data_IF_150127268330
#
_entry.id   IF_150127268330
#
_cell.length_a   1.000
_cell.length_b   1.000
_cell.length_c   1.000
_cell.angle_alpha   90.00
_cell.angle_beta   90.00
_cell.angle_gamma   90.00
#
_symmetry.space_group_name_H-M   'P 1'
#
loop_
_entity.id
_entity.type
_entity.pdbx_description
1 polymer ?
#
# COMPACT_ATOMS: atom_id res chain seq x y z
N UNK A 1 -56.94 -2.32 9.81
CA UNK A 1 -56.03 -1.82 9.22
C UNK A 1 -55.95 -0.59 8.57
N UNK A 2 -56.03 0.11 8.75
CA UNK A 2 -55.85 1.58 7.40
C UNK A 2 -55.10 1.51 6.17
N UNK A 3 -55.23 0.99 5.26
CA UNK A 3 -54.49 1.15 4.13
C UNK A 3 -53.57 2.41 3.98
N UNK A 4 -52.42 1.57 3.71
CA UNK A 4 -51.08 2.73 3.46
C UNK A 4 -51.28 3.48 1.81
N UNK A 5 -50.76 4.69 1.92
CA UNK A 5 -50.47 5.52 0.55
C UNK A 5 -50.23 4.60 -0.40
N UNK A 6 -48.85 3.38 -0.15
CA UNK A 6 -47.91 2.67 -1.17
C UNK A 6 -49.28 1.88 -1.81
N UNK A 7 -49.80 0.91 -0.53
CA UNK A 7 -50.65 0.33 -1.14
C UNK A 7 -52.14 0.84 -1.70
N UNK A 8 -52.41 1.75 -1.43
CA UNK A 8 -53.14 2.62 -2.67
C UNK A 8 -52.77 2.80 -3.60
N UNK A 9 -51.99 3.40 -4.28
CA UNK A 9 -50.54 3.39 -5.39
C UNK A 9 -51.11 1.72 -6.16
N UNK A 10 -50.44 0.96 -5.58
CA UNK A 10 -50.61 -0.17 -5.98
C UNK A 10 -51.73 -0.46 -6.34
N UNK A 11 -52.75 -0.51 -6.07
CA UNK A 11 -54.31 -1.47 -6.25
C UNK A 11 -54.70 -0.33 -6.88
N UNK A 12 -54.18 0.76 -7.19
CA UNK A 12 -54.51 2.37 -8.54
C UNK A 12 -53.86 1.35 -9.73
N UNK A 13 -52.81 1.10 -9.70
CA UNK A 13 -51.91 0.60 -11.06
C UNK A 13 -52.65 -0.82 -11.10
N UNK A 14 -53.15 -1.78 -10.02
CA UNK A 14 -53.50 -2.51 -10.64
C UNK A 14 -54.72 -2.95 -11.70
N UNK A 15 -55.96 -1.54 -10.54
CA UNK A 15 -57.02 -1.63 -11.51
C UNK A 15 -57.02 -0.73 -12.56
N UNK A 16 -55.92 0.02 -12.89
CA UNK A 16 -55.50 0.83 -13.99
C UNK A 16 -55.26 -0.43 -15.56
N UNK A 17 -54.38 -0.88 -14.87
CA UNK A 17 -54.32 -2.35 -16.12
C UNK A 17 -54.92 -3.53 -16.10
N UNK A 18 -56.12 -4.29 -15.56
CA UNK A 18 -56.90 -4.14 -15.76
C UNK A 18 -58.44 -3.77 -16.47
N UNK A 19 -58.47 -2.21 -16.23
CA UNK A 19 -59.09 -1.30 -16.96
C UNK A 19 -58.72 -1.78 -18.46
N UNK A 20 -57.12 -1.33 -18.90
CA UNK A 20 -56.74 -1.91 -19.80
C UNK A 20 -56.84 -2.52 -20.99
N UNK A 21 -56.77 -4.08 -19.74
CA UNK A 21 -56.98 -5.33 -20.57
C UNK A 21 -58.50 -5.73 -21.30
N UNK A 22 -59.22 -5.06 -20.06
CA UNK A 22 -61.09 -5.02 -20.50
C UNK A 22 -61.27 -4.37 -21.67
N UNK A 23 -60.48 -3.55 -22.16
CA UNK A 23 -61.47 -2.45 -23.26
C UNK A 23 -60.02 -2.58 -24.88
N UNK A 24 -59.07 -3.53 -24.37
CA UNK A 24 -58.67 -3.96 -24.90
C UNK A 24 -59.19 -5.25 -25.70
N UNK A 25 -59.75 -6.06 -25.01
CA UNK A 25 -60.59 -7.19 -25.31
C UNK A 25 -62.02 -6.92 -25.88
N UNK A 26 -62.48 -5.46 -25.19
CA UNK A 26 -63.54 -4.97 -25.93
C UNK A 26 -63.48 -4.81 -26.93
N UNK A 27 -61.95 -3.77 -27.14
CA UNK A 27 -62.17 -3.43 -28.73
C UNK A 27 -61.59 -4.86 -29.59
N UNK A 28 -61.38 -5.75 -29.36
CA UNK A 28 -60.50 -7.37 -29.96
C UNK A 28 -62.43 -8.33 -30.32
N UNK A 29 -63.24 -8.32 -29.34
CA UNK A 29 -64.66 -8.56 -29.86
C UNK A 29 -65.40 -8.15 -29.78
N UNK A 30 -65.60 -6.91 -30.28
CA UNK A 30 -66.43 -5.53 -31.12
C UNK A 30 -66.19 -5.71 -32.44
N UNK A 31 -64.96 -6.25 -33.04
CA UNK A 31 -64.26 -5.74 -34.19
C UNK A 31 -65.22 -7.33 -34.72
N UNK A 32 -65.60 -8.17 -33.91
CA UNK A 32 -65.58 -9.51 -34.84
C UNK A 32 -67.83 -9.90 -34.36
N UNK A 33 -68.36 -9.45 -35.83
CA UNK A 33 -69.83 -10.08 -36.11
C UNK A 33 -69.70 -11.30 -35.10
N UNK A 34 -69.43 -12.33 -35.16
CA UNK A 34 -70.12 -13.27 -34.36
C UNK A 34 -70.03 -13.47 -33.00
N UNK A 35 -69.71 -12.70 -32.22
CA UNK A 35 -69.58 -13.05 -31.08
C UNK A 35 -71.09 -11.99 -30.40
N UNK A 36 -71.80 -12.68 -29.73
CA UNK A 36 -73.27 -12.47 -29.04
C UNK A 36 -73.42 -10.70 -28.05
N UNK A 37 -73.99 -9.92 -28.81
CA UNK A 37 -74.04 -8.78 -28.02
C UNK A 37 -74.04 -8.63 -26.49
N UNK A 38 -75.21 -10.20 -25.81
CA UNK A 38 -74.90 -10.09 -24.31
C UNK A 38 -73.94 -10.01 -23.52
N UNK A 39 -72.38 -10.70 -24.23
CA UNK A 39 -71.27 -10.67 -23.42
C UNK A 39 -70.74 -9.62 -23.93
N UNK A 40 -71.02 -8.38 -24.92
CA UNK A 40 -70.44 -7.50 -25.11
C UNK A 40 -70.88 -6.22 -24.24
N UNK A 41 -72.15 -6.57 -23.71
CA UNK A 41 -72.66 -5.88 -22.89
C UNK A 41 -72.66 -5.96 -21.19
N UNK A 42 -71.98 -7.33 -20.55
CA UNK A 42 -71.33 -7.55 -19.37
C UNK A 42 -70.06 -7.03 -19.28
N UNK A 43 -69.41 -7.02 -20.65
CA UNK A 43 -67.93 -6.27 -20.86
C UNK A 43 -67.72 -5.21 -20.26
N UNK A 44 -68.22 -3.87 -21.16
CA UNK A 44 -68.84 -3.00 -20.86
C UNK A 44 -69.45 -2.32 -19.40
N UNK A 45 -70.41 -3.75 -18.68
CA UNK A 45 -70.73 -2.91 -17.11
C UNK A 45 -69.40 -3.39 -16.41
N UNK A 46 -68.65 -4.32 -16.56
CA UNK A 46 -67.45 -4.80 -15.80
C UNK A 46 -66.38 -3.27 -16.54
N UNK A 47 -65.90 -2.53 -17.70
CA UNK A 47 -65.20 -1.81 -18.01
C UNK A 47 -66.11 -0.32 -17.02
N UNK A 48 -67.31 0.05 -17.19
CA UNK A 48 -67.49 1.05 -16.23
C UNK A 48 -67.28 1.13 -14.61
N UNK A 49 -67.83 -0.15 -14.05
CA UNK A 49 -67.11 -0.64 -12.96
C UNK A 49 -65.82 -0.61 -12.28
N UNK A 50 -64.94 -0.75 -13.03
CA UNK A 50 -63.45 -0.79 -13.05
C UNK A 50 -63.09 0.95 -13.42
N UNK A 51 -63.79 1.49 -14.40
CA UNK A 51 -63.77 3.28 -14.65
C UNK A 51 -64.06 4.08 -13.05
N UNK A 52 -64.87 3.40 -12.75
CA UNK A 52 -65.53 4.13 -11.02
C UNK A 52 -65.11 3.87 -9.95
N UNK A 53 -64.73 3.04 -9.93
CA UNK A 53 -63.23 2.29 -8.82
C UNK A 53 -61.82 2.71 -8.89
N UNK A 54 -61.79 3.06 -9.81
CA UNK A 54 -60.46 4.02 -10.33
C UNK A 54 -60.41 5.32 -10.30
N UNK A 55 -61.62 5.90 -10.17
CA UNK A 55 -61.64 7.32 -10.74
C UNK A 55 -61.89 7.82 -8.81
N UNK A 56 -62.34 6.53 -8.32
CA UNK A 56 -62.76 7.09 -6.49
C UNK A 56 -61.44 6.61 -5.93
N UNK A 57 -60.51 5.74 -6.31
CA UNK A 57 -59.18 5.39 -5.81
C UNK A 57 -58.35 6.45 -6.23
N UNK A 58 -58.87 7.08 -7.61
CA UNK A 58 -57.55 8.50 -7.37
C UNK A 58 -57.86 9.42 -6.98
N UNK A 59 -59.20 9.85 -6.62
CA UNK A 59 -59.88 10.68 -5.78
C UNK A 59 -58.81 10.35 -4.72
N UNK A 60 -59.22 9.55 -3.89
CA UNK A 60 -58.84 9.65 -2.49
C UNK A 60 -57.47 9.53 -2.53
N UNK A 61 -56.33 8.58 -3.55
CA UNK A 61 -54.98 8.93 -3.84
C UNK A 61 -54.45 10.55 -3.21
N UNK A 62 -55.19 10.87 -4.12
CA UNK A 62 -55.09 12.83 -4.55
C UNK A 62 -55.66 13.38 -3.23
N UNK A 63 -56.48 13.18 -2.38
CA UNK A 63 -57.06 13.89 -1.41
C UNK A 63 -56.30 13.55 -0.32
N UNK A 64 -54.79 12.25 0.02
CA UNK A 64 -54.02 11.69 0.95
C UNK A 64 -52.75 12.27 0.99
N UNK A 65 -52.42 12.54 -0.65
CA UNK A 65 -51.61 13.02 -1.07
C UNK A 65 -51.14 14.67 -0.79
N UNK A 66 -52.63 15.08 -1.20
CA UNK A 66 -52.62 16.79 -0.19
C UNK A 66 -52.47 16.70 1.15
N UNK A 67 -53.19 15.96 1.87
CA UNK A 67 -53.12 15.80 3.25
C UNK A 67 -52.02 15.68 3.92
N UNK A 68 -50.67 14.92 2.98
CA UNK A 68 -49.59 14.58 3.31
C UNK A 68 -48.49 16.08 3.03
N UNK A 69 -49.28 16.18 1.72
CA UNK A 69 -48.34 17.41 1.60
C UNK A 69 -48.88 19.00 2.30
N UNK A 70 -49.51 19.17 2.74
CA UNK A 70 -50.25 20.22 4.04
C UNK A 70 -49.45 19.92 4.78
N UNK A 71 -49.05 17.93 5.46
CA UNK A 71 -48.18 18.12 6.80
C UNK A 71 -46.90 18.08 6.40
N UNK A 72 -46.59 18.40 5.34
CA UNK A 72 -45.13 18.98 4.66
C UNK A 72 -45.15 20.52 4.19
N UNK A 73 -46.20 20.96 4.60
CA UNK A 73 -46.33 22.49 4.52
C UNK A 73 -46.35 23.41 6.14
N UNK A 74 -46.88 22.46 7.02
CA UNK A 74 -46.43 22.76 8.16
C UNK A 74 -44.83 23.01 8.59
N UNK A 75 -44.37 22.74 7.35
CA UNK A 75 -42.12 22.76 7.55
C UNK A 75 -42.01 24.40 7.26
N UNK A 76 -43.01 25.20 6.70
CA UNK A 76 -42.03 26.63 6.52
C UNK A 76 -42.14 27.49 7.64
N UNK A 77 -42.69 27.09 9.22
CA UNK A 77 -42.73 28.07 9.97
C UNK A 77 -42.46 27.50 11.20
N UNK A 78 -41.41 26.53 11.36
CA UNK A 78 -40.29 26.58 12.41
C UNK A 78 -39.47 27.88 12.63
N UNK A 79 -39.78 28.50 13.09
CA UNK A 79 -38.80 30.13 13.46
C UNK A 79 -37.51 29.83 14.32
N UNK A 80 -36.85 28.84 14.46
CA UNK A 80 -35.58 28.49 15.29
C UNK A 80 -34.50 28.23 14.59
N UNK A 81 -33.58 28.91 13.99
CA UNK A 81 -32.14 28.42 13.12
C UNK A 81 -31.48 27.01 13.70
N UNK A 82 -31.50 26.73 14.90
CA UNK A 82 -30.98 25.63 15.81
C UNK A 82 -31.84 24.02 15.14
N UNK A 83 -33.19 24.35 15.49
CA UNK A 83 -34.13 23.18 14.94
C UNK A 83 -33.23 23.01 13.29
N UNK A 84 -33.46 24.18 12.42
CA UNK A 84 -33.19 23.33 10.94
C UNK A 84 -32.00 23.09 10.62
N UNK A 85 -30.83 23.62 11.58
CA UNK A 85 -29.58 23.13 11.71
C UNK A 85 -29.56 21.64 11.69
N UNK A 86 -30.30 20.72 13.04
CA UNK A 86 -30.15 20.19 13.41
C UNK A 86 -30.96 18.37 12.88
N UNK A 87 -32.27 19.34 11.92
CA UNK A 87 -33.07 18.92 10.71
C UNK A 87 -31.83 18.55 9.36
N UNK A 88 -31.50 19.44 9.46
CA UNK A 88 -30.35 19.00 7.76
C UNK A 88 -29.58 18.32 8.45
N UNK A 89 -29.24 18.45 9.77
CA UNK A 89 -27.98 17.21 10.24
C UNK A 89 -28.56 16.04 10.28
N UNK A 90 -29.81 15.70 10.62
CA UNK A 90 -30.81 13.95 10.21
C UNK A 90 -30.62 13.73 8.82
N UNK A 91 -30.82 14.78 8.14
CA UNK A 91 -31.13 14.01 6.48
C UNK A 91 -29.45 13.88 6.17
N UNK A 92 -28.46 14.87 6.51
CA UNK A 92 -27.23 14.19 5.87
C UNK A 92 -27.21 12.80 6.66
N UNK A 93 -27.38 12.75 7.56
CA UNK A 93 -26.91 11.56 7.83
C UNK A 93 -27.73 10.15 7.39
N UNK A 94 -29.19 10.53 6.87
CA UNK A 94 -29.90 9.38 6.40
C UNK A 94 -29.16 9.24 4.88
N UNK A 95 -28.96 10.42 4.46
CA UNK A 95 -28.76 10.76 2.61
C UNK A 95 -27.28 9.52 2.62
N UNK A 96 -26.37 10.14 3.51
CA UNK A 96 -25.10 9.12 3.87
C UNK A 96 -25.67 7.40 4.04
N UNK A 97 -26.76 7.36 4.67
CA UNK A 97 -26.70 6.17 5.62
C UNK A 97 -27.16 5.11 4.40
N UNK A 98 -28.10 5.86 3.09
CA UNK A 98 -28.78 5.24 2.03
C UNK A 98 -27.58 5.56 0.65
N UNK A 99 -26.67 5.68 0.96
CA UNK A 99 -25.44 5.66 -0.35
C UNK A 99 -26.64 7.11 -1.53
N UNK A 100 -26.81 7.77 -0.77
CA UNK A 100 -27.46 8.78 -1.62
C UNK A 100 -26.85 10.19 -1.40
N UNK A 101 -26.86 10.81 -2.66
CA UNK A 101 -25.97 12.44 -2.63
C UNK A 101 -26.87 13.35 -1.95
N UNK A 102 -26.75 14.06 -0.81
CA UNK A 102 -27.06 14.66 -0.07
C UNK A 102 -27.62 16.12 -0.99
N UNK A 103 -28.64 16.87 -0.60
CA UNK A 103 -29.66 17.62 -1.86
C UNK A 103 -28.78 19.10 -1.15
N UNK A 104 -28.17 19.93 -2.21
CA UNK A 104 -27.69 21.39 -2.28
C UNK A 104 -28.18 22.22 -1.17
N UNK A 105 -29.71 22.36 -0.87
CA UNK A 105 -30.51 22.49 0.28
C UNK A 105 -29.90 22.74 1.73
N UNK A 106 -29.92 20.89 1.59
CA UNK A 106 -29.26 20.66 2.90
C UNK A 106 -27.87 21.27 3.15
N UNK A 107 -27.43 21.49 2.54
CA UNK A 107 -25.66 21.62 2.39
C UNK A 107 -25.60 22.92 2.71
N UNK A 108 -26.35 24.27 1.51
CA UNK A 108 -26.32 25.42 2.24
C UNK A 108 -27.02 26.33 3.69
N UNK A 109 -28.00 25.08 4.46
CA UNK A 109 -28.10 25.44 5.74
C UNK A 109 -27.61 25.04 6.41
N UNK A 110 -26.67 23.75 6.38
CA UNK A 110 -25.61 23.43 7.05
C UNK A 110 -24.14 24.95 7.10
N UNK A 111 -24.36 25.19 5.98
CA UNK A 111 -22.85 26.42 5.98
C UNK A 111 -22.16 25.69 5.38
N UNK A 112 -22.14 24.56 3.90
CA UNK A 112 -21.50 24.39 3.06
C UNK A 112 -21.68 24.58 1.91
N UNK A 113 -21.32 26.45 1.33
CA UNK A 113 -21.83 27.27 0.36
C UNK A 113 -21.44 26.50 -1.01
N UNK A 114 -21.60 26.13 -1.76
CA UNK A 114 -21.29 25.41 -2.87
C UNK A 114 -19.66 26.27 -3.70
N UNK A 115 -18.85 25.65 -3.25
CA UNK A 115 -17.55 25.90 -4.03
C UNK A 115 -17.88 25.42 -5.22
N UNK A 116 -18.36 26.49 -6.77
CA UNK A 116 -18.40 25.77 -7.70
C UNK A 116 -17.35 25.04 -8.77
N UNK A 117 -17.17 23.71 -8.51
CA UNK A 117 -15.95 23.01 -9.35
C UNK A 117 -16.68 21.10 -8.76
N UNK A 118 -16.42 20.61 -9.45
CA UNK A 118 -15.80 19.26 -9.62
C UNK A 118 -15.64 18.45 -8.39
N UNK A 119 -14.97 18.84 -7.49
CA UNK A 119 -14.40 18.44 -6.49
C UNK A 119 -14.78 19.08 -4.52
N UNK A 120 -16.33 19.50 -5.17
CA UNK A 120 -16.73 19.76 -3.80
C UNK A 120 -16.77 19.01 -2.90
N UNK A 121 -15.86 18.79 -1.53
CA UNK A 121 -15.54 18.66 -0.13
C UNK A 121 -16.92 19.04 0.59
N UNK A 122 -18.04 18.64 0.69
CA UNK A 122 -18.64 19.22 1.68
C UNK A 122 -18.59 18.82 3.13
N UNK A 123 -18.17 19.72 4.06
CA UNK A 123 -17.72 19.33 5.22
C UNK A 123 -16.55 20.67 5.96
N UNK A 124 -15.90 21.41 4.97
CA UNK A 124 -15.08 22.14 5.69
C UNK A 124 -15.57 23.34 6.44
N UNK A 125 -16.75 23.59 6.25
CA UNK A 125 -17.11 24.77 7.70
C UNK A 125 -17.37 24.29 8.40
N UNK A 126 -17.36 23.06 9.31
CA UNK A 126 -17.78 22.43 10.55
C UNK A 126 -16.47 22.34 11.52
N UNK A 127 -15.54 22.21 10.93
CA UNK A 127 -14.45 21.62 11.71
C UNK A 127 -13.43 23.16 11.58
N UNK A 128 -13.53 23.89 12.64
CA UNK A 128 -11.79 24.76 12.45
C UNK A 128 -10.33 23.82 13.16
N UNK A 129 -9.95 23.43 11.65
CA UNK A 129 -8.63 22.60 12.10
C UNK A 129 -7.93 23.39 10.60
N UNK A 130 -6.78 24.54 11.07
CA UNK A 130 -6.12 24.64 10.20
C UNK A 130 -4.99 23.10 10.75
N UNK A 131 -5.15 22.13 9.68
CA UNK A 131 -3.93 21.11 9.53
C UNK A 131 -3.09 22.16 9.00
N UNK A 132 -2.10 21.17 9.76
CA UNK A 132 -0.34 22.24 9.37
C UNK A 132 0.18 21.58 8.22
N UNK A 133 0.35 22.07 7.47
CA UNK A 133 0.88 21.34 5.97
C UNK A 133 2.33 20.80 6.24
N UNK A 134 2.91 20.76 7.44
CA UNK A 134 3.98 20.05 8.13
C UNK A 134 3.32 18.33 8.67
N UNK A 135 3.84 17.39 7.35
CA UNK A 135 3.91 16.12 7.71
C UNK A 135 4.44 15.40 8.80
N UNK A 136 4.51 15.41 9.81
CA UNK A 136 4.68 14.53 10.93
C UNK A 136 4.54 13.08 10.47
N UNK A 137 6.25 12.36 10.41
CA UNK A 137 6.74 11.30 10.12
C UNK A 137 7.68 10.64 10.71
N UNK A 138 7.35 9.27 10.75
CA UNK A 138 8.75 8.68 11.17
C UNK A 138 10.00 8.69 10.91
N UNK A 139 11.08 8.58 10.88
CA UNK A 139 12.62 9.18 10.47
C UNK A 139 12.59 7.98 9.20
N UNK A 140 12.58 8.48 7.67
CA UNK A 140 12.64 7.23 6.80
C UNK A 140 13.82 6.49 6.69
N UNK A 141 13.98 5.22 6.64
CA UNK A 141 14.96 4.29 6.69
C UNK A 141 15.99 4.49 5.25
N UNK A 142 17.17 4.90 5.50
CA UNK A 142 17.87 5.17 4.01
C UNK A 142 18.86 3.40 4.40
N UNK A 143 18.78 2.85 2.74
CA UNK A 143 19.77 1.49 2.89
C UNK A 143 21.40 2.14 2.61
N UNK A 144 21.94 2.13 3.39
CA UNK A 144 23.25 2.50 2.65
C UNK A 144 24.11 1.31 1.73
N UNK A 145 24.24 0.13 1.62
CA UNK A 145 24.46 -0.94 0.92
C UNK A 145 24.28 -0.09 -0.51
N UNK A 146 23.39 0.41 -1.06
CA UNK A 146 22.47 0.87 -2.21
C UNK A 146 24.10 1.89 -2.70
N UNK A 147 24.52 2.90 -2.30
CA UNK A 147 25.55 3.24 -2.16
C UNK A 147 26.91 3.03 -2.58
N UNK A 148 27.60 1.33 -2.07
CA UNK A 148 28.71 0.43 -2.07
C UNK A 148 28.19 -0.58 -2.91
N UNK A 149 27.06 -1.26 -3.07
CA UNK A 149 26.66 -2.14 -3.88
C UNK A 149 25.75 -1.68 -5.48
N UNK A 150 26.40 -2.26 -6.65
CA UNK A 150 26.04 -2.41 -7.66
C UNK A 150 24.22 -2.58 -8.15
N UNK A 151 23.93 -1.80 -8.57
CA UNK A 151 22.47 -1.41 -8.89
C UNK A 151 21.88 -1.71 -10.34
N UNK A 152 21.22 -2.39 -10.34
CA UNK A 152 20.96 -2.45 -12.04
C UNK A 152 18.83 -2.85 -11.92
N UNK A 153 18.76 -2.49 -13.40
CA UNK A 153 17.48 -2.91 -13.21
C UNK A 153 17.15 -3.17 -14.58
N UNK A 154 17.19 -4.70 -14.94
CA UNK A 154 17.68 -5.06 -16.51
C UNK A 154 16.50 -6.73 -16.08
N UNK A 155 15.52 -6.60 -16.84
CA UNK A 155 15.15 -7.73 -16.94
C UNK A 155 15.64 -8.68 -17.56
N UNK A 156 15.30 -9.95 -16.93
CA UNK A 156 16.04 -11.79 -16.70
C UNK A 156 17.59 -11.51 -17.11
N UNK A 157 18.27 -10.81 -15.99
CA UNK A 157 19.60 -10.48 -15.82
C UNK A 157 19.99 -11.84 -15.76
N UNK A 158 21.34 -12.18 -16.45
CA UNK A 158 22.22 -13.21 -15.72
C UNK A 158 23.42 -12.47 -16.61
N UNK A 159 24.74 -13.13 -15.35
CA UNK A 159 25.80 -12.18 -15.50
C UNK A 159 26.81 -13.83 -15.47
N UNK A 160 27.90 -13.57 -16.76
CA UNK A 160 28.80 -14.64 -16.48
C UNK A 160 29.84 -14.28 -15.72
N UNK A 161 30.45 -15.67 -14.96
CA UNK A 161 31.42 -15.40 -14.52
C UNK A 161 32.69 -16.38 -14.99
N UNK A 162 33.58 -14.47 -15.33
CA UNK A 162 34.90 -15.34 -17.04
C UNK A 162 35.95 -15.58 -15.47
N UNK A 163 36.24 -16.48 -16.03
CA UNK A 163 37.93 -16.87 -15.64
C UNK A 163 39.06 -16.61 -15.91
N UNK A 164 40.23 -15.86 -15.46
CA UNK A 164 41.42 -15.98 -15.69
C UNK A 164 42.28 -17.21 -15.55
N UNK A 165 42.85 -17.83 -16.21
CA UNK A 165 43.93 -18.75 -15.52
C UNK A 165 45.20 -18.72 -16.07
N UNK A 166 46.51 -18.42 -15.24
CA UNK A 166 47.81 -18.03 -15.91
C UNK A 166 48.23 -19.31 -16.15
N UNK A 167 48.88 -19.75 -17.17
CA UNK A 167 48.83 -20.86 -17.68
C UNK A 167 50.55 -21.60 -17.51
N UNK A 168 51.31 -21.26 -16.45
CA UNK A 168 52.70 -20.90 -16.18
C UNK A 168 52.56 -20.53 -15.25
N UNK A 169 52.39 -21.46 -14.38
CA UNK A 169 53.64 -21.43 -12.75
C UNK A 169 52.76 -22.82 -12.09
N UNK A 170 54.05 -23.60 -10.87
CA UNK A 170 53.86 -24.51 -10.30
C UNK A 170 53.70 -23.76 -9.05
N UNK A 171 53.07 -22.43 -9.10
CA UNK A 171 52.77 -21.64 -7.73
C UNK A 171 51.66 -21.76 -7.60
N UNK A 172 51.23 -22.36 -6.59
CA UNK A 172 49.99 -22.42 -5.89
C UNK A 172 49.53 -21.09 -5.27
N UNK A 173 48.31 -20.32 -5.07
CA UNK A 173 47.48 -19.67 -3.93
C UNK A 173 46.32 -19.12 -4.78
N UNK A 174 45.90 -19.06 -6.19
CA UNK A 174 44.44 -18.57 -6.24
C UNK A 174 43.39 -19.51 -6.41
N UNK A 175 43.74 -20.88 -5.15
CA UNK A 175 42.53 -22.26 -5.03
C UNK A 175 41.64 -21.68 -4.71
N UNK A 176 41.06 -20.88 -4.02
CA UNK A 176 39.46 -20.29 -3.37
C UNK A 176 38.67 -19.55 -4.28
N UNK A 177 39.40 -18.41 -5.38
CA UNK A 177 38.41 -17.93 -6.39
C UNK A 177 38.23 -19.19 -7.36
N UNK A 178 39.28 -20.06 -7.60
CA UNK A 178 38.94 -20.95 -8.53
C UNK A 178 38.58 -22.46 -7.59
N UNK A 179 38.36 -22.38 -6.67
CA UNK A 179 37.19 -23.33 -6.42
C UNK A 179 35.72 -23.13 -6.09
N UNK A 180 35.60 -21.64 -5.85
CA UNK A 180 34.20 -21.18 -5.94
C UNK A 180 33.95 -20.80 -6.99
N UNK A 181 34.38 -20.51 -8.45
CA UNK A 181 33.91 -20.35 -9.29
C UNK A 181 33.69 -21.69 -10.16
N UNK A 182 34.19 -23.19 -9.82
CA UNK A 182 34.06 -24.12 -10.34
C UNK A 182 32.91 -24.94 -9.66
N UNK A 183 32.32 -24.42 -8.20
CA UNK A 183 31.20 -24.99 -7.42
C UNK A 183 30.02 -24.38 -7.58
N UNK A 184 29.98 -22.83 -8.40
CA UNK A 184 28.85 -22.24 -8.01
C UNK A 184 28.43 -22.08 -9.97
N UNK A 185 28.88 -22.52 -10.56
CA UNK A 185 29.01 -22.71 -12.18
C UNK A 185 29.40 -20.95 -12.65
N UNK A 186 29.29 -21.22 -14.34
CA UNK A 186 29.70 -19.70 -15.15
C UNK A 186 28.95 -18.77 -15.10
N UNK A 187 27.53 -19.46 -14.60
CA UNK A 187 26.89 -17.97 -14.25
C UNK A 187 25.88 -17.67 -13.10
N UNK A 188 25.60 -16.58 -13.02
CA UNK A 188 24.43 -15.80 -11.93
C UNK A 188 23.05 -15.49 -12.34
N UNK A 189 22.18 -16.01 -12.31
CA UNK A 189 21.13 -15.46 -12.88
C UNK A 189 19.69 -14.77 -11.75
N UNK A 190 19.36 -13.46 -12.03
CA UNK A 190 18.66 -13.31 -10.86
C UNK A 190 17.40 -13.31 -11.83
N UNK A 191 16.56 -13.90 -10.16
CA UNK A 191 15.23 -14.49 -9.71
C UNK A 191 14.29 -13.25 -9.87
N UNK A 192 12.88 -13.23 -9.85
CA UNK A 192 11.86 -12.96 -9.33
C UNK A 192 11.33 -12.51 -7.95
N UNK A 193 11.47 -11.66 -7.04
CA UNK A 193 11.20 -12.06 -5.49
C UNK A 193 10.05 -11.03 -5.20
N UNK A 194 8.47 -11.53 -5.11
CA UNK A 194 7.98 -10.11 -5.05
C UNK A 194 7.94 -9.65 -3.86
N UNK A 195 7.73 -8.61 -3.70
CA UNK A 195 7.90 -7.74 -2.48
C UNK A 195 6.67 -6.49 -3.13
N UNK A 196 6.06 -6.37 -1.60
CA UNK A 196 4.76 -5.38 -1.27
C UNK A 196 5.13 -4.33 -0.12
N UNK A 197 4.78 -3.46 -0.33
CA UNK A 197 5.36 -2.49 0.21
C UNK A 197 4.05 -1.17 0.12
N UNK A 198 3.44 -0.95 1.57
CA UNK A 198 2.36 -0.52 2.12
C UNK A 198 2.72 1.16 2.42
N UNK A 199 2.53 1.84 1.54
CA UNK A 199 2.77 4.03 2.55
C UNK A 199 1.18 3.89 2.87
N UNK A 200 1.13 4.63 4.47
CA UNK A 200 -0.06 4.81 4.71
C UNK A 200 -0.49 6.17 4.53
N UNK A 201 -1.54 6.30 4.22
CA UNK A 201 -1.55 8.10 3.48
C UNK A 201 -2.75 8.15 3.91
N UNK A 202 -2.53 9.41 5.43
CA UNK A 202 -4.05 9.53 6.13
C UNK A 202 -4.59 10.29 5.59
N UNK A 203 -6.11 10.54 5.59
CA UNK A 203 -6.78 11.96 4.72
C UNK A 203 -6.73 13.12 4.95
N UNK A 204 -5.77 13.59 5.73
CA UNK A 204 -5.15 14.93 6.07
C UNK A 204 -3.98 14.96 5.10
N UNK A 205 -3.02 14.15 4.91
CA UNK A 205 -2.09 14.03 3.11
C UNK A 205 -3.08 13.89 2.31
N UNK A 206 -3.93 12.93 2.21
CA UNK A 206 -4.78 13.28 0.61
C UNK A 206 -5.33 14.18 0.25
N UNK A 207 -5.93 15.36 1.35
CA UNK A 207 -6.07 16.18 1.43
C UNK A 207 -5.46 17.53 1.81
N UNK A 208 -3.83 17.02 1.35
CA UNK A 208 -3.06 18.50 1.60
C UNK A 208 -2.68 18.87 -0.09
N UNK A 209 -1.64 19.18 -0.13
CA UNK A 209 -1.14 19.63 -1.43
C UNK A 209 -0.47 18.74 -2.17
N UNK A 210 -0.68 18.61 -3.32
CA UNK A 210 0.05 17.67 -4.55
C UNK A 210 1.06 17.53 -4.35
N UNK A 211 1.87 18.68 -4.27
CA UNK A 211 3.15 18.44 -4.00
C UNK A 211 3.22 17.86 -2.63
N UNK A 212 2.75 17.95 -1.84
CA UNK A 212 2.72 17.53 -0.26
C UNK A 212 2.90 15.50 -0.49
N UNK A 213 1.89 15.48 -0.83
CA UNK A 213 1.01 13.89 -1.19
C UNK A 213 2.39 13.01 -1.79
N UNK A 214 2.92 13.81 -3.25
CA UNK A 214 3.53 13.34 -4.28
C UNK A 214 5.04 12.74 -3.23
N UNK A 215 5.33 13.81 -2.76
CA UNK A 215 6.67 13.74 -1.50
C UNK A 215 6.90 12.66 -0.96
N UNK A 216 5.71 12.84 0.13
CA UNK A 216 5.60 12.00 0.65
C UNK A 216 5.12 9.98 0.69
N UNK A 217 4.64 10.23 -0.74
CA UNK A 217 4.12 8.83 -1.01
C UNK A 217 5.55 8.30 -1.46
N UNK A 218 6.24 8.94 -1.83
CA UNK A 218 7.50 8.77 -2.78
C UNK A 218 8.81 8.13 -1.58
N UNK A 219 8.82 8.90 -0.95
CA UNK A 219 9.95 9.15 0.46
C UNK A 219 9.69 7.96 1.45
N UNK A 220 8.09 7.62 1.74
CA UNK A 220 7.48 6.28 2.20
C UNK A 220 8.31 4.90 1.71
N UNK A 221 7.71 4.98 0.07
CA UNK A 221 7.79 4.09 -0.78
C UNK A 221 9.12 3.52 -0.43
N UNK A 222 10.37 4.59 -1.08
CA UNK A 222 11.73 4.33 -1.14
C UNK A 222 12.32 3.84 0.31
N UNK A 223 11.64 4.65 1.41
CA UNK A 223 11.62 4.01 2.32
C UNK A 223 11.42 2.36 3.16
N UNK A 224 10.45 2.20 2.44
CA UNK A 224 9.73 0.58 2.79
C UNK A 224 10.53 -0.06 2.07
N UNK A 225 11.36 -0.02 0.66
CA UNK A 225 11.99 -0.83 0.29
C UNK A 225 13.45 -0.83 0.77
N UNK A 226 13.76 -0.07 0.63
CA UNK A 226 15.59 0.40 1.47
C UNK A 226 15.41 -0.83 2.78
N UNK A 227 14.23 -0.62 3.78
CA UNK A 227 13.88 -1.33 4.84
C UNK A 227 14.12 -3.07 4.59
N UNK A 228 13.42 -3.42 3.17
CA UNK A 228 13.26 -5.20 3.23
C UNK A 228 14.24 -5.36 2.31
N UNK A 229 15.40 -4.46 1.81
CA UNK A 229 16.62 -4.82 1.35
C UNK A 229 17.45 -5.01 2.59
N UNK A 230 17.43 -4.16 3.28
CA UNK A 230 18.75 -4.70 4.39
C UNK A 230 18.31 -5.87 4.96
N UNK A 231 17.10 -6.10 5.45
CA UNK A 231 16.08 -7.01 5.89
C UNK A 231 16.75 -8.72 5.24
N UNK A 232 16.77 -8.64 3.72
CA UNK A 232 17.18 -9.49 2.76
C UNK A 232 18.58 -9.94 2.90
N UNK A 233 19.15 -8.88 2.55
CA UNK A 233 20.45 -9.04 2.66
C UNK A 233 21.66 -9.81 4.19
N UNK A 234 20.92 -9.05 5.17
CA UNK A 234 21.33 -9.16 6.70
C UNK A 234 20.58 -9.98 7.17
N UNK A 235 19.58 -11.29 6.45
CA UNK A 235 18.72 -11.80 7.10
C UNK A 235 19.38 -12.85 7.72
N UNK A 236 19.36 -13.55 9.21
CA UNK A 236 20.07 -14.58 9.85
C UNK A 236 19.46 -16.23 9.37
N UNK A 237 18.27 -16.15 9.21
CA UNK A 237 17.14 -17.13 8.86
C UNK A 237 16.28 -16.58 7.70
N UNK A 238 17.17 -16.81 6.61
CA UNK A 238 16.62 -16.16 5.33
C UNK A 238 14.90 -17.49 4.77
N UNK A 239 14.26 -16.47 4.00
CA UNK A 239 13.21 -17.37 3.94
C UNK A 239 13.54 -18.27 2.60
N UNK A 240 13.06 -19.77 2.35
CA UNK A 240 13.06 -20.82 1.89
C UNK A 240 13.58 -20.16 0.64
N UNK A 241 14.34 -19.86 -0.80
CA UNK A 241 14.22 -19.57 -1.99
C UNK A 241 15.44 -18.12 -2.25
N UNK A 242 15.54 -17.09 -0.62
CA UNK A 242 16.01 -16.15 -0.83
C UNK A 242 17.34 -16.22 -0.05
N UNK A 243 17.56 -17.69 0.16
CA UNK A 243 19.38 -17.76 1.05
C UNK A 243 20.41 -17.27 -0.20
N UNK A 244 20.49 -17.16 -1.04
CA UNK A 244 21.53 -16.11 -1.97
C UNK A 244 21.40 -15.06 -1.86
N UNK A 245 20.18 -14.57 -0.99
CA UNK A 245 20.23 -13.09 -1.02
C UNK A 245 21.17 -12.12 0.26
N UNK A 246 21.41 -13.60 1.18
CA UNK A 246 21.98 -12.99 2.62
C UNK A 246 23.39 -13.32 2.62
N UNK A 247 24.09 -12.29 3.15
CA UNK A 247 25.19 -12.73 3.60
C UNK A 247 25.63 -13.26 4.63
N UNK A 248 24.56 -13.82 5.44
CA UNK A 248 24.88 -14.45 6.74
C UNK A 248 24.38 -16.07 6.30
N UNK A 249 23.50 -16.09 4.98
CA UNK A 249 23.36 -17.25 4.81
C UNK A 249 24.58 -18.58 4.22
N UNK A 250 24.40 -19.73 4.76
CA UNK A 250 25.34 -21.10 5.04
C UNK A 250 25.66 -21.13 3.24
N UNK A 251 24.62 -20.95 2.78
CA UNK A 251 24.18 -20.94 0.95
C UNK A 251 25.39 -20.31 0.29
N UNK A 252 25.40 -18.90 0.65
CA UNK A 252 26.67 -18.09 0.10
C UNK A 252 27.80 -18.54 -0.03
N UNK A 253 28.21 -19.56 1.24
CA UNK A 253 29.58 -19.91 1.14
C UNK A 253 30.71 -19.04 1.97
N UNK A 254 30.34 -17.79 2.88
CA UNK A 254 31.05 -16.87 2.92
C UNK A 254 31.82 -16.79 4.37
N UNK A 255 32.69 -17.64 4.29
CA UNK A 255 33.61 -17.39 5.19
C UNK A 255 33.68 -16.51 6.25
N UNK A 256 33.49 -17.48 7.74
CA UNK A 256 33.70 -16.62 9.09
C UNK A 256 34.93 -16.83 9.71
N UNK A 257 35.61 -15.77 10.08
CA UNK A 257 36.93 -15.68 10.92
C UNK A 257 36.57 -15.43 12.08
N UNK A 258 37.39 -16.03 13.21
CA UNK A 258 37.32 -15.61 14.10
C UNK A 258 37.64 -14.68 15.10
N UNK A 259 37.29 -14.11 16.02
CA UNK A 259 38.38 -13.12 16.68
C UNK A 259 37.78 -13.25 18.31
N UNK A 260 38.96 -12.67 19.52
CA UNK A 260 38.69 -12.49 20.54
C UNK A 260 37.73 -11.70 20.80
N UNK A 261 37.80 -10.19 20.66
CA UNK A 261 37.40 -9.14 20.63
C UNK A 261 36.76 -8.90 19.12
N UNK A 262 35.56 -8.41 19.30
CA UNK A 262 35.32 -7.52 17.64
C UNK A 262 36.01 -6.72 17.22
N UNK A 263 37.36 -6.29 17.42
CA UNK A 263 38.31 -5.70 16.94
C UNK A 263 39.28 -6.73 15.88
N UNK A 264 39.75 -7.68 16.77
CA UNK A 264 40.80 -8.95 16.12
C UNK A 264 39.42 -9.31 15.33
N UNK A 265 38.27 -9.74 15.30
CA UNK A 265 37.80 -10.61 14.73
C UNK A 265 37.95 -9.81 13.33
N UNK A 266 37.11 -8.60 13.30
CA UNK A 266 37.56 -7.77 12.10
C UNK A 266 39.19 -7.56 11.32
N UNK A 267 40.00 -7.23 12.07
CA UNK A 267 41.64 -7.44 11.58
C UNK A 267 41.69 -8.99 11.13
N UNK A 268 41.41 -10.01 11.70
CA UNK A 268 41.53 -11.11 11.39
C UNK A 268 41.12 -11.44 9.29
N UNK A 269 39.73 -10.77 9.66
CA UNK A 269 38.82 -10.73 8.47
C UNK A 269 39.24 -9.94 7.23
N UNK A 270 39.75 -8.73 7.75
CA UNK A 270 40.12 -7.99 7.12
C UNK A 270 41.69 -9.01 6.08
N UNK A 271 42.55 -9.51 7.22
CA UNK A 271 43.88 -9.67 6.88
C UNK A 271 43.52 -11.30 6.01
N UNK A 272 42.23 -11.90 5.82
CA UNK A 272 41.97 -13.23 5.53
C UNK A 272 41.41 -12.99 3.69
N UNK A 273 41.01 -11.40 4.16
CA UNK A 273 40.72 -11.35 2.22
C UNK A 273 41.82 -11.26 1.40
N UNK A 274 42.04 -11.59 0.19
CA UNK A 274 43.07 -11.43 -0.81
C UNK A 274 43.02 -10.37 -1.59
N UNK A 275 43.82 -10.00 -1.40
CA UNK A 275 44.81 -8.46 -1.99
C UNK A 275 43.97 -8.02 -2.89
N UNK A 276 43.23 -8.88 -4.15
CA UNK A 276 42.93 -8.36 -5.58
C UNK A 276 41.01 -7.64 -4.88
N UNK A 277 40.69 -8.06 -3.68
CA UNK A 277 39.75 -7.66 -3.08
C UNK A 277 40.05 -6.32 -2.01
N UNK A 278 41.16 -5.88 -1.46
CA UNK A 278 41.18 -4.65 -0.92
C UNK A 278 40.92 -4.09 -1.35
N UNK A 279 41.04 -3.48 -2.19
CA UNK A 279 40.66 -2.02 -3.13
C UNK A 279 39.04 -2.12 -3.08
N UNK A 280 38.82 -0.93 -2.19
CA UNK A 280 37.18 -0.64 -1.94
C UNK A 280 36.48 -1.81 -1.06
N UNK A 281 37.26 -1.94 0.15
CA UNK A 281 36.97 -2.63 0.86
C UNK A 281 36.42 -1.26 1.84
N UNK A 282 34.71 -2.73 2.35
CA UNK A 282 34.26 -1.82 3.83
C UNK A 282 33.23 -1.89 4.86
N UNK A 283 33.51 -2.19 5.70
CA UNK A 283 33.32 -2.92 7.31
C UNK A 283 31.34 -2.46 7.18
N UNK A 284 30.62 -3.41 7.63
CA UNK A 284 29.27 -3.04 7.76
C UNK A 284 28.92 -3.58 9.23
N UNK A 285 28.42 -2.68 10.46
CA UNK A 285 28.40 -3.35 11.47
C UNK A 285 27.46 -2.54 12.29
N UNK A 286 26.69 -2.71 13.37
CA UNK A 286 26.16 -2.10 14.14
C UNK A 286 26.76 -0.94 14.82
N UNK A 287 25.97 -0.17 15.26
CA UNK A 287 26.29 0.91 16.49
C UNK A 287 26.55 0.26 17.69
N UNK A 288 26.01 -0.43 18.20
CA UNK A 288 26.61 -1.02 19.35
C UNK A 288 27.67 -1.78 19.52
N UNK A 289 27.68 -2.60 18.25
CA UNK A 289 29.40 -3.80 17.98
C UNK A 289 30.28 -2.30 18.32
N UNK A 290 30.09 -1.69 17.71
CA UNK A 290 31.24 -0.35 17.50
C UNK A 290 31.48 0.47 18.42
N UNK A 291 30.82 1.00 19.33
CA UNK A 291 30.41 1.32 20.91
C UNK A 291 31.42 0.54 21.65
N UNK A 292 30.84 -0.63 21.90
CA UNK A 292 31.40 -1.92 22.26
C UNK A 292 33.34 -2.20 22.37
N UNK A 293 33.37 -1.93 21.05
CA UNK A 293 34.72 -1.76 20.76
C UNK A 293 35.55 -1.24 20.95
N UNK A 294 34.82 0.36 20.86
CA UNK A 294 35.46 1.14 21.44
C UNK A 294 35.61 1.45 22.73
N UNK A 295 34.79 1.04 23.83
CA UNK A 295 34.76 1.11 25.57
C UNK A 295 35.93 -0.36 25.94
N UNK A 296 36.04 -1.30 24.79
CA UNK A 296 37.18 -2.13 25.17
C UNK A 296 38.36 -1.60 24.71
N UNK A 297 38.80 -1.14 23.71
CA UNK A 297 40.30 -0.31 23.21
C UNK A 297 40.74 0.73 24.17
N UNK A 298 39.59 1.31 24.21
CA UNK A 298 39.67 2.96 25.27
C UNK A 298 40.47 2.26 26.58
N UNK A 299 39.97 0.86 27.36
CA UNK A 299 40.35 0.64 28.53
C UNK A 299 40.71 1.97 29.77
N UNK A 300 39.95 2.70 29.58
CA UNK A 300 39.58 3.73 30.50
C UNK A 300 40.55 4.97 29.99
N UNK A 301 41.28 5.04 28.76
CA UNK A 301 41.79 6.61 28.72
C UNK A 301 41.25 7.05 27.60
N UNK A 302 40.77 8.50 27.49
CA UNK A 302 39.63 8.54 26.69
C UNK A 302 39.45 8.99 25.23
N UNK A 303 40.90 8.54 24.74
CA UNK A 303 41.49 9.24 23.53
C UNK A 303 40.94 8.69 21.94
N UNK A 304 39.94 7.88 22.01
CA UNK A 304 38.85 7.23 20.73
C UNK A 304 38.00 7.62 20.56
N UNK A 305 37.28 8.18 21.99
CA UNK A 305 35.80 8.80 21.47
C UNK A 305 36.05 10.26 20.93
N UNK A 306 35.27 10.14 19.75
CA UNK A 306 35.06 11.31 19.12
C UNK A 306 36.03 11.29 17.64
N UNK A 307 36.77 10.12 17.84
CA UNK A 307 37.74 9.48 16.20
C UNK A 307 36.80 9.21 14.94
N UNK A 308 36.69 9.08 14.31
CA UNK A 308 36.03 8.42 12.75
C UNK A 308 36.41 7.25 12.86
N UNK A 309 35.56 6.35 12.60
CA UNK A 309 35.56 4.63 12.76
C UNK A 309 36.77 4.26 11.91
N UNK A 310 36.35 5.57 10.57
CA UNK A 310 37.23 5.13 9.64
C UNK A 310 38.94 4.94 9.88
N UNK A 311 39.34 6.53 10.98
CA UNK A 311 40.41 6.39 11.64
C UNK A 311 41.21 5.14 12.40
N UNK A 312 40.03 4.61 13.39
CA UNK A 312 40.57 3.34 13.84
C UNK A 312 40.50 2.40 13.13
N UNK A 313 39.52 2.09 12.31
CA UNK A 313 39.71 0.68 11.64
C UNK A 313 40.57 0.08 10.22
N UNK A 314 40.85 1.98 9.50
CA UNK A 314 41.82 2.13 8.90
C UNK A 314 41.10 1.76 6.99
N UNK A 315 39.50 1.27 7.21
CA UNK A 315 38.93 1.03 6.30
C UNK A 315 37.33 1.89 6.59
N UNK A 316 36.39 2.19 5.31
CA UNK A 316 35.46 3.23 5.67
C UNK A 316 34.25 2.16 6.03
N UNK A 317 33.36 2.62 7.10
CA UNK A 317 32.33 2.00 8.10
C UNK A 317 30.90 2.15 8.04
N UNK A 318 30.15 1.15 7.68
CA UNK A 318 28.81 1.89 7.69
C UNK A 318 28.01 0.77 8.60
N UNK A 319 27.05 1.72 9.62
CA UNK A 319 25.73 1.22 9.95
C UNK A 319 24.83 0.96 9.72
N UNK A 320 24.52 -0.56 9.94
CA UNK A 320 23.57 -0.76 9.62
C UNK A 320 23.11 -1.63 10.98
N UNK A 321 21.54 -1.34 11.32
CA UNK A 321 21.14 -1.98 12.49
C UNK A 321 20.81 -3.63 12.28
N UNK A 322 20.87 -4.13 11.23
CA UNK A 322 20.54 -5.58 10.53
C UNK A 322 22.05 -6.34 10.53
N UNK A 323 23.19 -5.38 10.94
CA UNK A 323 24.36 -5.77 10.43
C UNK A 323 25.06 -6.43 11.60
N UNK A 324 24.15 -7.70 12.64
CA UNK A 324 24.33 -7.77 13.71
C UNK A 324 25.83 -8.38 14.04
N UNK A 325 26.01 -9.77 13.10
CA UNK A 325 27.61 -9.91 13.03
C UNK A 325 28.50 -8.80 11.69
N UNK A 326 29.28 -8.44 11.75
CA UNK A 326 30.41 -7.53 11.28
C UNK A 326 30.70 -7.96 10.28
N UNK A 327 30.17 -7.27 8.46
CA UNK A 327 30.22 -7.81 7.08
C UNK A 327 31.81 -7.17 7.09
N UNK A 328 32.59 -8.14 6.33
CA UNK A 328 34.02 -7.29 6.05
C UNK A 328 34.16 -7.30 4.46
N UNK A 329 34.17 -6.81 3.73
CA UNK A 329 34.20 -6.80 2.02
C UNK A 329 34.35 -6.13 1.26
N UNK A 330 34.37 -6.30 0.09
CA UNK A 330 33.86 -5.11 -1.22
C UNK A 330 32.75 -5.68 -1.76
N UNK A 331 31.78 -4.98 -1.61
CA UNK A 331 30.18 -4.70 -1.91
C UNK A 331 30.17 -4.72 -3.20
N UNK A 332 31.14 -3.98 -3.88
CA UNK A 332 30.89 -4.01 -5.75
C UNK A 332 30.93 -5.39 -5.90
N UNK A 333 30.83 -6.34 -5.58
CA UNK A 333 31.11 -7.66 -5.63
C UNK A 333 29.43 -8.38 -5.55
N UNK A 334 28.68 -7.60 -4.76
CA UNK A 334 27.18 -7.69 -4.29
C UNK A 334 26.28 -6.93 -5.40
N UNK A 335 25.00 -7.75 -5.75
CA UNK A 335 24.22 -6.70 -6.74
C UNK A 335 22.81 -6.86 -6.56
N UNK A 336 22.13 -6.11 -6.81
CA UNK A 336 20.76 -5.58 -6.16
C UNK A 336 20.24 -5.43 -7.69
N UNK A 337 19.14 -6.33 -8.39
CA UNK A 337 18.84 -6.08 -9.61
C UNK A 337 16.91 -5.78 -9.28
N UNK A 338 16.41 -4.69 -10.28
CA UNK A 338 15.01 -4.31 -9.96
C UNK A 338 14.26 -4.99 -11.16
N UNK A 339 13.04 -5.69 -11.20
CA UNK A 339 12.25 -5.59 -12.46
C UNK A 339 11.63 -4.52 -12.70
N UNK A 340 12.00 -3.74 -12.98
CA UNK A 340 11.28 -2.50 -13.42
C UNK A 340 9.76 -2.82 -14.22
N UNK A 341 9.82 -3.39 -14.79
CA UNK A 341 8.89 -3.84 -16.37
C UNK A 341 7.61 -4.12 -15.86
N UNK A 342 7.36 -4.45 -14.52
CA UNK A 342 6.27 -4.97 -13.86
C UNK A 342 5.63 -4.34 -12.78
N UNK A 343 5.98 -3.21 -12.36
CA UNK A 343 6.00 -2.71 -11.30
C UNK A 343 4.34 -2.18 -11.13
N UNK A 344 3.63 -2.86 -9.76
CA UNK A 344 2.22 -2.55 -9.50
C UNK A 344 1.80 -1.79 -8.88
N UNK A 345 0.73 -0.48 -8.77
CA UNK A 345 0.55 0.46 -7.84
C UNK A 345 -0.82 -0.07 -7.52
N UNK A 346 -1.02 -0.68 -6.66
CA UNK A 346 -2.41 -0.55 -5.76
C UNK A 346 -2.99 -0.10 -4.66
N UNK A 347 -4.43 0.04 -4.33
CA UNK A 347 -4.95 1.24 -3.17
C UNK A 347 -5.67 -0.27 -2.49
N UNK A 348 -5.03 0.03 -1.03
CA UNK A 348 -6.12 -0.89 0.19
C UNK A 348 -6.36 -0.01 0.96
N UNK A 349 -7.55 0.22 1.26
CA UNK A 349 -8.59 0.80 2.50
C UNK A 349 -8.56 -0.18 3.65
N UNK A 350 -8.06 0.36 4.58
CA UNK A 350 -8.22 0.35 5.88
C UNK A 350 -9.34 1.06 6.99
N UNK A 351 -10.71 0.15 6.58
CA UNK A 351 -11.77 1.03 7.06
C UNK A 351 -11.93 1.09 8.64
N UNK A 352 -11.17 -0.14 9.20
CA UNK A 352 -11.04 0.14 10.77
C UNK A 352 -10.07 1.46 11.44
N UNK A 353 -8.96 1.61 10.40
CA UNK A 353 -8.39 2.35 11.37
C UNK A 353 -8.46 3.82 10.57
N UNK A 354 -9.30 4.25 9.58
CA UNK A 354 -9.26 5.36 8.76
C UNK A 354 -7.63 5.54 7.81
N UNK A 355 -7.48 4.57 7.08
CA UNK A 355 -6.01 4.89 6.98
C UNK A 355 -5.75 4.23 5.28
N UNK A 356 -5.67 5.15 4.03
CA UNK A 356 -5.73 4.54 2.83
C UNK A 356 -4.23 4.19 2.33
N UNK A 357 -3.70 2.72 2.63
CA UNK A 357 -2.69 2.26 1.98
C UNK A 357 -2.59 2.61 0.48
N UNK A 358 -1.65 3.36 0.22
CA UNK A 358 -1.01 3.36 -1.41
C UNK A 358 0.15 2.34 -1.52
N UNK A 359 -0.28 1.15 -1.91
CA UNK A 359 0.76 -0.56 -2.37
C UNK A 359 1.83 -0.47 -3.31
N UNK A 360 3.23 -0.68 -3.53
CA UNK A 360 3.85 -0.90 -4.53
C UNK A 360 4.29 -2.20 -3.84
N UNK A 361 4.22 -3.15 -5.30
CA UNK A 361 4.19 -4.35 -5.97
C UNK A 361 5.46 -4.40 -6.51
N UNK A 362 6.90 -4.42 -5.94
CA UNK A 362 7.92 -4.41 -6.91
C UNK A 362 9.02 -5.51 -6.93
N UNK A 363 9.56 -5.90 -7.68
CA UNK A 363 10.44 -7.48 -7.88
C UNK A 363 11.71 -7.14 -7.70
N UNK A 364 12.26 -7.29 -6.88
CA UNK A 364 14.09 -7.62 -6.68
C UNK A 364 14.84 -8.93 -7.17
N UNK A 365 15.99 -9.10 -6.74
CA UNK A 365 16.65 -9.90 -6.15
C UNK A 365 18.18 -9.66 -5.89
N UNK A 366 18.71 -9.85 -4.58
CA UNK A 366 19.98 -9.35 -4.32
C UNK A 366 21.14 -10.75 -4.47
N UNK A 367 22.45 -10.31 -5.20
CA UNK A 367 23.06 -11.68 -5.39
C UNK A 367 24.72 -11.30 -5.05
N UNK A 368 25.05 -12.23 -4.36
CA UNK A 368 27.07 -12.17 -4.00
C UNK A 368 26.97 -12.67 -5.52
N UNK A 369 28.25 -12.36 -5.97
CA UNK A 369 28.74 -12.35 -6.87
C UNK A 369 29.98 -12.85 -7.13
N UNK A 370 30.38 -13.01 -6.30
CA UNK A 370 32.17 -13.76 -5.51
C UNK A 370 32.14 -13.20 -3.91
N UNK A 371 32.01 -14.85 -3.12
CA UNK A 371 31.70 -14.85 -1.96
C UNK A 371 32.93 -14.76 -1.64
N UNK A 372 34.56 -15.09 -1.67
CA UNK A 372 35.47 -14.79 -1.56
C UNK A 372 35.97 -13.03 -1.33
N UNK A 373 35.00 -12.46 -1.69
CA UNK A 373 35.54 -10.86 -1.50
C UNK A 373 34.92 -10.18 -0.24
N UNK A 374 34.47 -11.34 0.57
CA UNK A 374 33.42 -11.07 1.58
C UNK A 374 34.04 -12.21 3.16
N UNK A 375 33.94 -11.68 4.50
CA UNK A 375 34.22 -12.47 5.62
C UNK A 375 33.45 -12.03 6.25
N UNK A 376 32.87 -13.15 7.49
CA UNK A 376 32.05 -12.16 8.38
C UNK A 376 32.90 -12.70 9.91
N UNK A 377 33.16 -11.59 10.31
CA UNK A 377 33.95 -11.62 11.57
C UNK A 377 32.87 -11.83 12.96
N UNK A 378 33.18 -13.01 13.80
CA UNK A 378 32.61 -13.65 14.25
C UNK A 378 33.52 -13.64 15.74
N UNK A 379 32.92 -13.18 16.89
CA UNK A 379 33.74 -13.24 18.37
C UNK A 379 33.15 -14.32 18.97
N UNK A 380 34.09 -15.31 19.17
CA UNK A 380 34.38 -16.22 20.01
C UNK A 380 34.99 -16.32 21.28
N UNK A 381 34.33 -16.08 22.10
CA UNK A 381 34.72 -15.87 23.84
C UNK A 381 35.91 -16.89 23.78
N UNK A 382 37.19 -16.13 24.05
CA UNK A 382 38.57 -17.00 24.46
C UNK A 382 38.06 -17.95 25.66
N UNK A 383 38.38 -19.46 24.98
CA UNK A 383 38.43 -20.53 25.72
C UNK A 383 39.55 -19.90 27.21
#
# INVERSE_FOLDING_TARGET
MPVTLYQMKDNLSQVGQELQQVNDEISMKAGNPSFPDKDLNDLSEKADGLEKRYNLLKAQVDKKEKAESSKNKEFKNSQDPKEKRTHAYAQLIRSVMHNEAPSKEILQVLGDDNGSGENGTGGQSFLPVTVSNQIITEPLDDNPLRNDETISAITNLILPRVRFQIDDDSFVNDQEIAKELKSKGDSVTFGRYKTKIKAAITEAILLGTDTGLVSYTNAALQAGLAVKEKRVAFAKEPKAGEEHMSFYSEKTGIKSVNGTTIFDAITNAVADIADGFQNGLKIYMTRPNYLQMIKELVNNSGDLFGKKPEEILGYPVRFSELATTPVVGNFSFAQLNYEISQTLYEQWKDYDKGINYFQLTAWFDHQILLSSAFRLANVTAGK
#
